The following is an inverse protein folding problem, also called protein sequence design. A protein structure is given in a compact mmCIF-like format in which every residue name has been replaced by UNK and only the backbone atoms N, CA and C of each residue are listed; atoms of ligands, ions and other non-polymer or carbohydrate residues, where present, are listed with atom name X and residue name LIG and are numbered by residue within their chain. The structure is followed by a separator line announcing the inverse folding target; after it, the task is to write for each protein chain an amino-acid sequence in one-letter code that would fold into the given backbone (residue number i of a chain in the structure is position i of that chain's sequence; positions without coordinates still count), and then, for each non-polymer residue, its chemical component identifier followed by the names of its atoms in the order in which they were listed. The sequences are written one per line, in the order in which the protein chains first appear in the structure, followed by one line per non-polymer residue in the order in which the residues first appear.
data_IF_762752259230
#
_entry.id   IF_762752259230
#
_cell.length_a   1.000
_cell.length_b   1.000
_cell.length_c   1.000
_cell.angle_alpha   90.00
_cell.angle_beta   90.00
_cell.angle_gamma   90.00
#
_symmetry.space_group_name_H-M   'P 1'
#
loop_
_entity.id
_entity.type
_entity.pdbx_description
1 polymer ?
#
# COMPACT_ATOMS: atom_id res chain seq x y z
N UNK A 1 -25.09 -8.76 -26.91
CA UNK A 1 -25.59 -7.40 -26.48
C UNK A 1 -24.81 -5.99 -26.60
N UNK A 2 -25.49 -5.16 -27.26
CA UNK A 2 -24.45 -4.02 -27.73
C UNK A 2 -23.78 -2.98 -26.35
N UNK A 3 -23.16 -2.23 -26.54
CA UNK A 3 -23.14 -1.35 -25.26
C UNK A 3 -23.81 0.23 -25.23
N UNK A 4 -24.62 -0.19 -26.52
CA UNK A 4 -25.73 0.90 -26.32
C UNK A 4 -27.03 0.86 -25.53
N UNK A 5 -27.07 -0.64 -25.55
CA UNK A 5 -28.41 -1.08 -24.91
C UNK A 5 -28.07 -1.45 -23.60
N UNK A 6 -26.54 -2.00 -23.11
CA UNK A 6 -27.08 -2.26 -21.57
C UNK A 6 -26.10 -1.03 -20.90
N UNK A 7 -25.25 -0.23 -21.20
CA UNK A 7 -25.07 1.11 -20.92
C UNK A 7 -25.54 1.76 -19.78
N UNK A 8 -27.19 2.03 -20.27
CA UNK A 8 -27.91 3.11 -19.72
C UNK A 8 -28.64 1.98 -18.24
N UNK A 9 -28.47 0.63 -18.72
CA UNK A 9 -28.82 -0.11 -17.69
C UNK A 9 -28.00 0.32 -15.93
N UNK A 10 -26.98 0.01 -16.49
CA UNK A 10 -25.45 -0.15 -15.60
C UNK A 10 -25.32 1.23 -15.17
N UNK A 11 -25.57 2.45 -15.70
CA UNK A 11 -25.60 3.84 -15.19
C UNK A 11 -26.86 4.11 -13.91
N UNK A 12 -28.37 3.15 -14.80
CA UNK A 12 -29.37 3.67 -13.24
C UNK A 12 -28.79 2.77 -12.20
N UNK A 13 -28.58 1.52 -12.40
CA UNK A 13 -28.45 0.65 -11.45
C UNK A 13 -26.79 1.27 -10.73
N UNK A 14 -25.84 1.81 -10.99
CA UNK A 14 -24.88 2.46 -10.37
C UNK A 14 -25.53 3.39 -9.22
N UNK A 15 -26.51 4.53 -10.15
CA UNK A 15 -26.68 6.07 -9.52
C UNK A 15 -27.64 6.06 -8.50
N UNK A 16 -29.28 4.69 -8.91
CA UNK A 16 -29.21 4.05 -7.83
C UNK A 16 -28.28 3.56 -6.57
N UNK A 17 -27.71 3.04 -6.62
CA UNK A 17 -26.54 1.97 -5.34
C UNK A 17 -26.27 3.04 -4.70
N UNK A 18 -25.42 4.02 -5.74
CA UNK A 18 -24.88 5.18 -5.14
C UNK A 18 -25.68 6.39 -4.20
N UNK A 19 -26.80 6.42 -4.83
CA UNK A 19 -27.88 7.09 -3.40
C UNK A 19 -28.41 6.74 -2.63
N UNK A 20 -28.67 5.19 -2.52
CA UNK A 20 -28.98 4.24 -1.58
C UNK A 20 -27.89 3.50 -0.73
N UNK A 21 -26.57 4.09 -0.76
CA UNK A 21 -25.61 3.99 -0.33
C UNK A 21 -25.37 2.30 -0.23
N UNK A 22 -25.69 1.61 -1.26
CA UNK A 22 -25.83 -0.03 -1.53
C UNK A 22 -26.29 -0.38 -3.00
N UNK A 23 -24.71 -1.02 -3.44
CA UNK A 23 -24.73 -1.19 -4.88
C UNK A 23 -26.00 -2.81 -4.81
N UNK A 24 -26.14 -3.26 -6.14
CA UNK A 24 -26.71 -4.48 -6.25
C UNK A 24 -26.22 -5.28 -5.83
N UNK A 25 -26.22 -6.66 -5.45
CA UNK A 25 -25.20 -7.41 -5.21
C UNK A 25 -24.73 -8.44 -5.91
N UNK A 26 -25.13 -7.77 -7.36
CA UNK A 26 -24.23 -8.78 -8.59
C UNK A 26 -22.99 -8.15 -8.92
N UNK A 27 -23.07 -6.66 -8.84
CA UNK A 27 -21.68 -5.73 -8.74
C UNK A 27 -21.12 -6.02 -7.65
N UNK A 28 -21.36 -6.60 -6.13
CA UNK A 28 -20.07 -6.40 -5.58
C UNK A 28 -20.12 -8.35 -5.27
N UNK A 29 -20.48 -8.93 -6.12
CA UNK A 29 -20.42 -10.56 -6.01
C UNK A 29 -19.10 -10.51 -6.32
N UNK A 30 -18.12 -11.63 -6.62
CA UNK A 30 -16.98 -11.95 -6.70
C UNK A 30 -16.47 -13.21 -7.07
N UNK A 31 -15.51 -13.80 -8.01
CA UNK A 31 -14.90 -15.40 -7.76
C UNK A 31 -13.32 -15.28 -7.76
N UNK A 32 -13.12 -15.39 -6.54
CA UNK A 32 -11.73 -15.86 -5.92
C UNK A 32 -10.91 -16.74 -6.90
N UNK A 33 -10.36 -16.62 -7.78
CA UNK A 33 -9.02 -17.33 -7.92
C UNK A 33 -7.81 -17.49 -8.06
N UNK A 34 -7.13 -18.79 -8.06
CA UNK A 34 -5.73 -19.09 -7.26
C UNK A 34 -5.08 -18.50 -8.21
N UNK A 35 -4.02 -17.89 -8.67
CA UNK A 35 -3.22 -17.32 -9.50
C UNK A 35 -1.37 -17.74 -8.85
N UNK A 36 -0.52 -18.48 -9.29
CA UNK A 36 0.66 -19.17 -9.20
C UNK A 36 1.45 -17.65 -8.84
N UNK A 37 2.39 -18.39 -7.48
CA UNK A 37 3.73 -17.27 -6.93
C UNK A 37 5.03 -18.23 -7.55
N UNK A 38 6.29 -17.77 -7.67
CA UNK A 38 7.09 -18.71 -7.78
C UNK A 38 7.12 -19.51 -6.09
N UNK A 39 8.07 -20.61 -6.69
CA UNK A 39 8.16 -21.88 -5.90
C UNK A 39 7.27 -22.90 -6.01
N UNK A 40 7.33 -23.66 -5.31
CA UNK A 40 6.58 -24.81 -5.11
C UNK A 40 4.58 -24.88 -5.39
N UNK A 41 4.43 -24.97 -6.61
CA UNK A 41 2.69 -25.08 -6.61
C UNK A 41 2.08 -25.67 -6.01
N UNK A 42 2.52 -26.60 -5.11
CA UNK A 42 1.86 -27.40 -4.40
C UNK A 42 1.66 -26.96 -2.89
N UNK A 43 1.77 -25.89 -2.82
CA UNK A 43 1.95 -25.11 -1.34
C UNK A 43 0.79 -24.21 -1.35
N UNK A 44 0.01 -24.10 -0.50
CA UNK A 44 -1.21 -22.87 -0.75
C UNK A 44 -0.12 -21.60 -0.58
N UNK A 45 0.73 -21.34 0.52
CA UNK A 45 0.84 -19.93 0.57
C UNK A 45 2.17 -19.53 -0.97
N UNK A 46 2.21 -20.12 -1.57
CA UNK A 46 2.87 -19.87 -3.18
C UNK A 46 1.66 -19.84 -3.90
N UNK A 47 0.17 -19.80 -3.76
CA UNK A 47 -0.31 -18.89 -4.68
C UNK A 47 -1.28 -17.95 -3.95
N UNK A 48 -2.05 -16.50 -4.65
CA UNK A 48 -2.27 -15.93 -4.79
C UNK A 48 -3.70 -15.46 -5.07
N UNK A 49 -4.44 -15.63 -4.50
CA UNK A 49 -6.00 -15.30 -4.31
C UNK A 49 -6.56 -14.11 -4.72
N UNK A 50 -6.58 -13.71 -6.27
CA UNK A 50 -7.78 -12.66 -6.71
C UNK A 50 -9.32 -12.66 -7.00
N UNK A 51 -9.83 -11.80 -6.51
CA UNK A 51 -11.22 -11.57 -6.50
C UNK A 51 -11.50 -11.12 -7.70
N UNK A 52 -12.22 -11.99 -8.92
CA UNK A 52 -12.52 -11.13 -10.59
C UNK A 52 -13.83 -10.62 -9.41
N UNK A 53 -14.21 -9.57 -9.98
CA UNK A 53 -15.09 -8.21 -9.55
C UNK A 53 -16.13 -8.14 -10.75
N UNK A 54 -17.56 -7.93 -10.49
CA UNK A 54 -18.04 -8.06 -12.23
C UNK A 54 -17.69 -6.37 -12.56
N UNK A 55 -17.96 -6.22 -13.44
CA UNK A 55 -17.69 -4.81 -14.25
C UNK A 55 -18.86 -3.68 -13.89
N UNK A 56 -19.71 -3.72 -13.35
CA UNK A 56 -20.06 -3.14 -12.79
C UNK A 56 -19.75 -2.61 -11.11
N UNK A 57 -19.13 -3.11 -10.94
CA UNK A 57 -18.15 -2.91 -9.61
C UNK A 57 -16.85 -2.15 -9.92
N UNK A 58 -16.54 -2.38 -11.15
CA UNK A 58 -15.46 -1.70 -11.47
C UNK A 58 -15.53 -0.36 -12.22
N UNK A 59 -16.50 -0.22 -12.60
CA UNK A 59 -17.25 1.48 -13.33
C UNK A 59 -17.77 2.06 -12.04
N UNK A 60 -18.22 1.41 -10.85
CA UNK A 60 -18.51 2.30 -9.98
C UNK A 60 -17.01 2.97 -9.68
N UNK A 61 -16.17 2.01 -8.93
CA UNK A 61 -14.73 1.77 -8.33
C UNK A 61 -14.52 3.40 -9.40
N UNK A 62 -14.17 3.17 -10.35
CA UNK A 62 -13.32 4.01 -11.63
C UNK A 62 -14.14 5.30 -11.26
N UNK A 63 -15.21 5.83 -11.24
CA UNK A 63 -16.33 6.51 -10.90
C UNK A 63 -15.68 7.59 -10.06
N UNK A 64 -15.75 6.91 -9.04
CA UNK A 64 -15.10 7.35 -7.19
C UNK A 64 -13.94 7.67 -7.51
N UNK A 65 -13.12 6.77 -8.08
CA UNK A 65 -11.49 6.98 -7.68
C UNK A 65 -10.91 8.05 -8.85
N UNK A 66 -12.00 8.02 -9.97
CA UNK A 66 -11.56 9.52 -10.82
C UNK A 66 -11.87 10.88 -10.01
N UNK A 67 -13.12 11.08 -9.38
CA UNK A 67 -13.33 11.92 -8.31
C UNK A 67 -12.79 12.61 -7.03
N UNK A 68 -12.33 11.40 -6.95
CA UNK A 68 -11.02 11.12 -5.83
C UNK A 68 -9.74 11.66 -5.92
N UNK A 69 -9.35 11.70 -7.33
CA UNK A 69 -7.46 11.76 -7.73
C UNK A 69 -7.33 13.01 -7.30
N UNK A 70 -7.52 13.90 -8.44
CA UNK A 70 -7.86 15.67 -7.89
C UNK A 70 -7.53 15.88 -6.43
N UNK A 71 -8.64 15.68 -5.09
CA UNK A 71 -8.42 15.64 -3.94
C UNK A 71 -7.25 15.01 -3.41
N UNK A 72 -6.59 13.31 -4.13
CA UNK A 72 -5.51 13.22 -3.13
C UNK A 72 -4.17 13.76 -3.16
N UNK A 73 -4.55 14.62 -4.65
CA UNK A 73 -3.08 15.06 -5.02
C UNK A 73 -3.04 16.28 -3.67
N UNK A 74 -4.19 17.17 -3.39
CA UNK A 74 -3.61 18.44 -2.11
C UNK A 74 -3.26 17.25 -0.62
N UNK A 75 -3.99 16.58 -0.35
CA UNK A 75 -3.61 16.35 0.57
C UNK A 75 -2.91 14.88 1.19
N UNK A 76 -2.06 14.50 -0.35
CA UNK A 76 -1.16 13.33 0.02
C UNK A 76 0.43 14.23 -0.22
N UNK A 77 1.33 14.38 1.34
CA UNK A 77 2.50 14.91 0.46
C UNK A 77 3.21 14.63 -0.64
N UNK A 78 4.43 15.86 -0.95
CA UNK A 78 4.85 15.50 -2.03
C UNK A 78 5.81 14.07 -2.51
N UNK A 79 6.00 13.51 -1.11
CA UNK A 79 7.19 12.60 -0.60
C UNK A 79 6.50 11.47 -1.11
N UNK A 80 5.07 11.07 -0.58
CA UNK A 80 4.36 9.96 -1.33
C UNK A 80 3.95 9.92 -2.47
N UNK A 81 4.85 9.39 -3.37
CA UNK A 81 4.96 9.12 -4.92
C UNK A 81 4.16 8.04 -6.04
N UNK A 82 3.72 7.29 -4.64
CA UNK A 82 3.39 5.86 -5.33
C UNK A 82 1.82 6.11 -5.57
N UNK A 83 1.06 5.39 -6.75
CA UNK A 83 -0.10 4.46 -6.89
C UNK A 83 -0.78 6.58 -7.54
N UNK A 84 -0.42 7.82 -7.26
CA UNK A 84 -1.01 9.11 -7.85
C UNK A 84 -0.60 9.77 -9.13
N UNK A 85 -1.93 9.78 -9.97
CA UNK A 85 -1.67 10.35 -11.53
C UNK A 85 -0.47 11.64 -11.42
N UNK A 86 0.48 11.32 -12.02
CA UNK A 86 1.13 12.72 -12.40
C UNK A 86 2.46 12.46 -11.55
N UNK A 87 2.52 12.07 -10.51
CA UNK A 87 3.68 11.83 -9.98
C UNK A 87 4.89 9.94 -10.32
N UNK A 88 5.66 10.72 -10.36
CA UNK A 88 6.81 9.50 -10.66
C UNK A 88 7.48 8.79 -9.90
N UNK A 89 8.11 7.50 -9.82
CA UNK A 89 7.96 6.63 -8.78
C UNK A 89 10.13 6.95 -8.76
N UNK A 90 10.50 7.56 -9.83
CA UNK A 90 11.63 8.11 -10.17
C UNK A 90 11.95 9.33 -9.29
N UNK A 91 11.12 10.28 -8.53
CA UNK A 91 10.88 11.30 -7.60
C UNK A 91 11.29 10.90 -6.27
N UNK A 92 10.72 9.46 -5.75
CA UNK A 92 10.66 9.36 -4.40
C UNK A 92 11.61 8.36 -3.99
N UNK A 93 12.91 7.38 -5.82
CA UNK A 93 14.03 7.26 -5.32
C UNK A 93 15.64 8.20 -5.75
N UNK A 94 14.73 9.51 -5.94
CA UNK A 94 15.55 11.19 -6.27
C UNK A 94 15.60 11.40 -4.71
N UNK A 95 14.61 11.58 -4.21
CA UNK A 95 14.53 12.21 -2.78
C UNK A 95 15.62 11.19 -1.75
N UNK A 96 15.23 9.85 -1.92
CA UNK A 96 15.61 8.74 -0.84
C UNK A 96 16.94 9.26 -0.90
N UNK A 97 17.49 9.15 -2.34
CA UNK A 97 19.05 9.62 -2.40
C UNK A 97 19.55 10.70 -2.09
N UNK A 98 18.75 12.04 -2.70
CA UNK A 98 19.28 13.52 -2.12
C UNK A 98 19.14 13.25 -0.18
N UNK A 99 18.50 12.64 0.51
CA UNK A 99 18.52 12.74 2.11
C UNK A 99 19.63 11.85 2.77
N UNK A 100 20.18 10.15 1.54
CA UNK A 100 21.00 10.00 2.09
C UNK A 100 22.16 10.78 1.91
N UNK A 101 22.60 11.27 0.52
CA UNK A 101 24.09 12.19 0.37
C UNK A 101 23.70 13.54 1.92
N UNK A 102 22.56 13.82 2.12
CA UNK A 102 22.76 15.31 2.97
C UNK A 102 22.98 14.40 4.45
N UNK A 103 22.41 13.40 4.70
CA UNK A 103 22.75 12.71 5.87
C UNK A 103 24.35 12.73 6.26
N UNK A 104 25.03 12.19 4.78
CA UNK A 104 26.43 11.83 4.85
C UNK A 104 27.64 13.07 4.36
N UNK A 105 26.74 14.45 3.88
CA UNK A 105 27.48 15.42 4.00
C UNK A 105 27.71 16.45 5.06
N UNK A 106 26.44 16.24 6.30
CA UNK A 106 26.72 16.82 7.05
C UNK A 106 27.18 15.89 8.49
N UNK A 107 27.71 15.00 8.09
CA UNK A 107 28.38 13.77 8.96
C UNK A 107 27.60 13.34 10.28
N UNK A 108 26.15 13.20 9.74
CA UNK A 108 25.26 13.13 11.02
C UNK A 108 24.91 11.71 10.37
N UNK A 109 24.92 11.24 11.82
CA UNK A 109 24.38 9.59 12.02
C UNK A 109 23.20 9.47 11.77
N UNK A 110 22.96 8.65 10.65
CA UNK A 110 21.43 8.22 10.58
C UNK A 110 21.18 7.22 9.87
N UNK A 111 19.40 6.71 10.16
CA UNK A 111 18.70 5.44 9.32
C UNK A 111 17.79 5.59 8.59
N UNK A 112 18.69 5.16 7.15
CA UNK A 112 17.40 4.95 6.80
C UNK A 112 16.50 3.58 6.65
N UNK A 113 15.30 3.54 7.86
CA UNK A 113 14.37 2.82 7.48
C UNK A 113 13.21 2.24 6.69
N UNK A 114 13.03 1.20 5.88
CA UNK A 114 12.32 0.51 5.64
C UNK A 114 11.51 0.10 6.22
N UNK A 115 10.19 -0.04 6.53
CA UNK A 115 8.88 -0.32 7.29
C UNK A 115 8.11 -1.48 6.20
N UNK A 116 7.63 -2.83 6.74
CA UNK A 116 7.35 -3.45 6.33
C UNK A 116 5.92 -3.49 6.61
N UNK A 117 5.00 -3.82 6.28
CA UNK A 117 3.43 -4.09 6.58
C UNK A 117 2.99 -5.64 6.22
N UNK A 118 2.36 -6.46 7.14
CA UNK A 118 2.13 -7.08 6.61
C UNK A 118 0.07 -7.72 5.91
N UNK A 119 0.43 -7.71 5.22
CA UNK A 119 -1.19 -7.59 4.30
C UNK A 119 -1.43 -6.38 4.61
N UNK A 120 -1.12 -5.53 4.41
CA UNK A 120 -2.10 -3.90 4.89
C UNK A 120 -3.53 -3.92 4.42
N UNK A 121 -3.74 -4.45 3.72
CA UNK A 121 -5.18 -3.79 2.80
C UNK A 121 -6.04 -5.09 3.70
N UNK A 122 -5.63 -6.25 3.73
CA UNK A 122 -6.42 -6.78 4.59
C UNK A 122 -6.70 -6.79 6.49
N UNK A 123 -5.64 -5.69 6.94
CA UNK A 123 -4.83 -5.83 7.74
C UNK A 123 -5.97 -4.11 8.45
N UNK A 124 -5.86 -3.52 7.79
CA UNK A 124 -6.05 -2.09 7.50
C UNK A 124 -7.97 -2.13 8.13
N UNK A 125 -8.27 -1.75 9.38
CA UNK A 125 -9.35 -1.11 10.41
C UNK A 125 -10.32 -0.15 8.93
N UNK A 126 -11.24 -0.57 7.95
CA UNK A 126 -12.12 -0.21 7.32
C UNK A 126 -12.91 0.99 8.29
N UNK A 127 -13.32 0.68 9.63
CA UNK A 127 -14.13 1.51 10.37
C UNK A 127 -12.80 3.18 11.07
N UNK A 128 -11.17 3.18 10.99
CA UNK A 128 -10.65 4.11 10.97
C UNK A 128 -10.13 4.60 9.53
N UNK A 129 -10.36 3.76 8.74
CA UNK A 129 -10.41 4.23 7.22
C UNK A 129 -11.49 5.45 7.03
N UNK A 130 -13.34 4.95 7.39
CA UNK A 130 -13.83 5.70 7.65
C UNK A 130 -13.93 7.25 8.35
N UNK A 131 -13.18 6.93 9.48
CA UNK A 131 -12.83 8.14 10.56
C UNK A 131 -11.99 9.05 10.27
N UNK A 132 -10.79 8.87 9.40
CA UNK A 132 -10.07 9.24 8.80
C UNK A 132 -10.62 10.10 7.59
N UNK A 133 -11.32 9.63 6.68
CA UNK A 133 -12.11 10.36 5.71
C UNK A 133 -13.14 11.43 6.16
N UNK A 134 -13.83 11.11 7.34
CA UNK A 134 -14.44 12.24 8.04
C UNK A 134 -13.48 12.89 8.60
N UNK A 135 -12.48 12.96 9.10
CA UNK A 135 -11.61 14.26 9.87
C UNK A 135 -10.92 14.75 8.67
N UNK A 136 -10.64 14.35 7.57
CA UNK A 136 -10.29 14.97 6.01
C UNK A 136 -11.21 15.63 5.36
N UNK A 137 -12.14 15.95 6.08
CA UNK A 137 -13.39 16.56 5.26
C UNK A 137 -14.22 15.75 4.28
N UNK A 138 -13.79 14.80 3.97
CA UNK A 138 -14.89 14.09 2.79
C UNK A 138 -16.68 14.08 3.22
N UNK A 139 -17.30 14.27 2.45
CA UNK A 139 -18.60 14.70 2.68
C UNK A 139 -19.40 12.97 3.05
N UNK A 140 -20.33 13.02 4.05
CA UNK A 140 -20.42 11.67 4.63
C UNK A 140 -21.42 10.97 3.34
N UNK A 141 -21.66 11.80 2.04
CA UNK A 141 -22.54 10.78 1.11
C UNK A 141 -21.62 10.00 0.47
N UNK A 142 -20.25 10.61 0.22
CA UNK A 142 -18.81 10.12 -0.57
C UNK A 142 -18.94 8.97 0.46
N UNK A 143 -18.36 9.49 1.18
CA UNK A 143 -18.34 8.05 2.71
C UNK A 143 -19.35 7.03 2.66
N UNK A 144 -20.48 7.14 2.21
CA UNK A 144 -21.40 5.87 2.14
C UNK A 144 -21.10 5.15 0.79
N UNK A 145 -21.16 5.91 -0.33
CA UNK A 145 -20.56 5.34 -1.86
C UNK A 145 -19.31 4.41 -1.36
N UNK A 146 -18.16 4.53 -0.88
CA UNK A 146 -17.25 3.90 -0.45
C UNK A 146 -17.42 2.73 0.40
N UNK A 147 -18.70 2.99 1.73
CA UNK A 147 -18.84 1.94 2.16
C UNK A 147 -19.67 0.76 1.35
N UNK A 148 -20.64 1.73 0.68
CA UNK A 148 -21.57 0.74 -0.54
C UNK A 148 -20.51 -0.36 -0.91
N UNK A 149 -19.20 0.16 -1.81
CA UNK A 149 -18.01 -0.50 -2.38
C UNK A 149 -17.52 -1.99 -1.38
N UNK A 150 -17.51 -1.19 -0.50
CA UNK A 150 -17.05 -2.01 0.14
C UNK A 150 -17.38 -3.05 1.88
N UNK A 151 -18.93 -2.36 0.96
CA UNK A 151 -19.95 -3.75 1.78
C UNK A 151 -19.64 -5.46 0.81
N UNK A 152 -19.27 -6.13 0.79
CA UNK A 152 -18.69 -7.50 0.10
C UNK A 152 -20.37 -8.22 0.49
N UNK A 153 -20.63 -8.38 -1.51
CA UNK A 153 -21.50 -9.97 -1.50
C UNK A 153 -20.77 -10.71 -1.50
N UNK A 154 -21.12 -11.58 -0.87
CA UNK A 154 -21.07 -13.33 -1.42
C UNK A 154 -19.90 -13.82 -2.13
N UNK A 155 -18.79 -14.30 -1.92
CA UNK A 155 -18.13 -14.47 -3.59
C UNK A 155 -17.76 -15.70 -3.10
N UNK A 156 -17.56 -16.60 -4.42
CA UNK A 156 -17.50 -17.97 -4.81
C UNK A 156 -15.80 -18.65 -5.18
N UNK A 157 -15.16 -19.25 -4.88
CA UNK A 157 -14.20 -19.82 -5.39
C UNK A 157 -14.40 -20.79 -6.22
N UNK A 158 -12.96 -20.61 -7.04
CA UNK A 158 -12.73 -21.99 -8.30
C UNK A 158 -11.63 -22.13 -8.38
N UNK A 159 -11.58 -23.69 -8.06
CA UNK A 159 -10.59 -24.31 -8.01
C UNK A 159 -10.54 -25.58 -9.61
N UNK A 160 -9.49 -25.26 -10.58
CA UNK A 160 -9.53 -26.69 -11.21
C UNK A 160 -11.35 -26.17 -12.04
N UNK A 161 -11.54 -24.93 -12.72
CA UNK A 161 -12.54 -24.43 -13.61
C UNK A 161 -13.72 -24.46 -12.62
N UNK A 162 -14.26 -25.70 -10.90
CA UNK A 162 -14.93 -25.56 -10.94
C UNK A 162 -15.60 -24.80 -9.73
N UNK A 163 -16.65 -23.80 -9.99
CA UNK A 163 -17.11 -23.02 -8.55
C UNK A 163 -17.66 -23.24 -8.02
N UNK A 164 -17.68 -22.85 -6.64
CA UNK A 164 -17.72 -23.08 -5.42
C UNK A 164 -19.09 -22.33 -5.08
N UNK A 165 -19.72 -22.91 -4.20
CA UNK A 165 -21.26 -22.37 -3.41
C UNK A 165 -20.48 -21.03 -3.10
N UNK A 166 -21.26 -19.68 -3.35
CA UNK A 166 -20.95 -18.70 -2.30
C UNK A 166 -20.54 -18.73 -1.12
N UNK A 167 -19.86 -17.96 -0.72
CA UNK A 167 -19.25 -18.02 0.41
C UNK A 167 -19.49 -16.06 0.72
N UNK A 168 -20.35 -16.15 2.38
CA UNK A 168 -20.57 -14.49 2.65
C UNK A 168 -19.24 -14.20 3.19
N UNK A 169 -18.29 -14.01 2.52
CA UNK A 169 -17.22 -13.29 2.82
C UNK A 169 -17.38 -11.52 3.30
N UNK A 170 -17.11 -11.24 4.49
CA UNK A 170 -17.12 -10.00 4.51
C UNK A 170 -16.12 -9.10 4.19
N UNK A 171 -15.80 -8.07 4.41
CA UNK A 171 -14.86 -6.83 3.81
C UNK A 171 -13.49 -7.57 3.39
N UNK A 172 -13.11 -7.64 2.03
CA UNK A 172 -12.43 -8.34 1.78
C UNK A 172 -11.42 -7.11 1.15
N UNK A 173 -9.78 -7.34 0.91
CA UNK A 173 -8.94 -6.31 0.76
C UNK A 173 -7.99 -6.64 0.04
N UNK A 174 -7.19 -5.69 -1.24
CA UNK A 174 -6.17 -6.49 -2.04
C UNK A 174 -4.88 -5.29 -1.76
N UNK A 175 -3.67 -5.43 -1.73
CA UNK A 175 -2.48 -4.95 -2.05
C UNK A 175 -1.75 -4.19 -1.96
N UNK A 176 -0.93 -3.76 -1.37
CA UNK A 176 0.54 -3.12 -2.08
C UNK A 176 1.35 -2.11 -1.10
N UNK A 177 2.37 -2.49 0.13
CA UNK A 177 2.24 -1.98 1.27
C UNK A 177 4.12 -2.10 2.10
N UNK A 178 4.15 -1.10 1.67
CA UNK A 178 5.74 -0.45 1.64
C UNK A 178 6.18 0.68 1.97
N UNK A 179 6.91 1.37 2.86
CA UNK A 179 7.53 3.12 3.83
C UNK A 179 8.45 3.08 4.07
N UNK A 180 9.14 3.91 3.90
CA UNK A 180 10.56 4.40 3.85
C UNK A 180 10.51 5.75 4.69
N UNK A 181 11.67 6.13 5.82
CA UNK A 181 11.69 6.84 7.03
C UNK A 181 13.01 6.78 7.09
N UNK A 182 13.54 8.17 6.70
CA UNK A 182 14.88 8.74 7.58
C UNK A 182 15.03 9.14 8.90
N UNK A 183 15.81 8.54 10.18
CA UNK A 183 15.95 8.92 11.41
C UNK A 183 17.35 9.60 11.74
N UNK A 184 17.55 10.24 12.75
CA UNK A 184 18.67 10.53 12.92
C UNK A 184 18.95 9.29 13.86
N UNK A 185 20.04 8.73 13.65
CA UNK A 185 20.31 7.51 14.97
C UNK A 185 20.85 7.60 16.28
N UNK A 186 20.00 8.32 17.38
CA UNK A 186 20.00 8.41 18.05
C UNK A 186 19.03 6.91 18.92
N UNK A 187 19.82 6.69 19.77
CA UNK A 187 18.69 5.57 20.92
C UNK A 187 17.61 5.46 21.09
N UNK A 188 17.26 7.02 21.82
CA UNK A 188 15.84 7.65 22.31
C UNK A 188 15.08 7.60 20.85
N UNK A 189 15.54 8.38 20.14
CA UNK A 189 15.03 8.76 19.03
C UNK A 189 14.56 7.77 17.58
N UNK A 190 15.77 6.48 18.00
CA UNK A 190 15.11 5.15 17.08
C UNK A 190 13.96 4.16 17.84
N UNK A 191 13.95 3.97 19.47
CA UNK A 191 13.01 3.71 20.20
C UNK A 191 11.76 4.17 20.26
N UNK A 192 11.48 5.57 19.88
CA UNK A 192 10.40 6.75 19.97
C UNK A 192 9.47 6.13 18.77
N UNK A 193 10.32 6.28 17.42
CA UNK A 193 9.94 6.04 16.02
C UNK A 193 9.73 4.51 15.78
N UNK A 194 10.42 3.32 16.45
CA UNK A 194 9.40 2.24 16.49
C UNK A 194 8.15 1.98 17.54
N UNK A 195 8.39 2.74 18.65
CA UNK A 195 6.67 2.59 19.20
C UNK A 195 5.74 3.57 18.35
N UNK A 196 6.08 4.54 17.86
CA UNK A 196 5.09 5.66 17.22
C UNK A 196 4.60 4.90 15.73
N UNK A 197 5.47 3.86 15.07
CA UNK A 197 4.89 3.30 14.25
C UNK A 197 4.22 2.25 14.91
N UNK A 198 4.80 1.16 15.78
CA UNK A 198 4.05 0.26 16.24
C UNK A 198 2.41 0.85 16.88
N UNK A 199 2.49 1.56 17.66
CA UNK A 199 0.99 2.50 18.04
C UNK A 199 0.49 2.55 16.92
N UNK A 200 0.77 3.63 15.65
CA UNK A 200 0.43 3.66 14.18
C UNK A 200 -0.62 2.34 13.80
N UNK A 201 0.28 1.15 14.29
CA UNK A 201 0.08 0.06 13.80
C UNK A 201 -0.99 -0.54 14.53
N UNK A 202 -1.28 -0.46 15.55
CA UNK A 202 -2.12 -0.99 16.32
C UNK A 202 -3.33 -0.18 16.45
N UNK A 203 -3.65 1.00 16.24
CA UNK A 203 -4.81 2.08 16.23
C UNK A 203 -5.16 1.54 15.10
N UNK A 204 -4.72 1.67 13.83
CA UNK A 204 -4.59 1.63 12.18
C UNK A 204 -5.12 0.05 11.94
N UNK A 205 -5.24 -1.18 12.91
CA UNK A 205 -4.99 -2.58 12.74
C UNK A 205 -3.85 -3.05 11.44
N UNK A 206 -2.59 -2.10 11.45
CA UNK A 206 -2.08 -2.72 10.26
C UNK A 206 -0.73 -3.30 11.35
N UNK A 207 -0.62 -4.69 10.93
CA UNK A 207 0.46 -5.15 11.51
C UNK A 207 1.92 -5.09 11.19
N UNK A 208 2.53 -4.51 11.50
CA UNK A 208 4.30 -4.33 11.59
C UNK A 208 4.85 -5.38 11.41
N UNK A 209 6.00 -5.72 10.26
CA UNK A 209 6.87 -6.76 10.26
C UNK A 209 8.20 -6.78 10.58
N UNK A 210 7.87 -6.26 11.48
CA UNK A 210 9.63 -5.51 12.51
C UNK A 210 11.38 -6.61 11.31
N UNK A 211 11.00 -8.00 11.85
CA UNK A 211 11.59 -8.74 10.69
C UNK A 211 12.04 -8.94 9.06
N UNK A 212 10.61 -8.31 8.73
CA UNK A 212 11.14 -8.06 7.31
C UNK A 212 11.56 -6.56 6.84
N UNK A 213 11.42 -5.50 7.95
CA UNK A 213 11.81 -4.36 8.01
C UNK A 213 13.17 -3.75 7.85
N UNK A 214 13.71 -3.16 7.00
CA UNK A 214 14.99 -3.17 6.44
C UNK A 214 15.45 -1.74 6.84
N UNK A 215 16.86 -2.12 7.61
CA UNK A 215 17.70 -0.83 8.18
C UNK A 215 18.86 -0.71 7.62
N UNK A 216 19.00 0.74 7.25
CA UNK A 216 20.83 0.91 6.86
C UNK A 216 20.99 1.93 7.59
N UNK A 217 22.47 1.79 8.58
CA UNK A 217 22.80 2.60 8.82
C UNK A 217 23.52 3.46 8.20
N UNK A 218 23.51 4.74 8.10
CA UNK A 218 24.40 5.84 7.53
C UNK A 218 25.24 6.57 8.48
N UNK A 219 26.56 6.54 8.15
CA UNK A 219 27.59 7.57 9.17
C UNK A 219 28.81 7.00 8.60
N UNK A 220 29.83 7.73 8.92
CA UNK A 220 31.48 7.15 8.97
C UNK A 220 31.37 6.22 10.37
N UNK A 221 30.68 6.29 11.18
CA UNK A 221 30.90 5.40 12.06
C UNK A 221 30.32 4.00 11.79
N UNK A 222 31.11 3.06 12.60
CA UNK A 222 30.07 1.86 12.56
C UNK A 222 29.67 1.45 13.47
N UNK A 223 28.26 0.87 13.19
CA UNK A 223 26.62 0.32 13.69
C UNK A 223 26.79 0.34 15.33
N UNK A 224 26.37 0.44 16.06
CA UNK A 224 26.52 0.34 17.65
C UNK A 224 25.63 -0.88 17.85
N UNK A 225 26.52 -1.68 18.25
CA UNK A 225 25.50 -3.25 19.07
C UNK A 225 24.49 -3.33 19.61
N UNK A 226 24.16 -1.87 20.29
CA UNK A 226 22.64 -1.72 20.74
C UNK A 226 21.63 -1.58 19.75
N UNK A 227 21.92 -1.62 18.82
CA UNK A 227 20.78 -1.22 17.81
C UNK A 227 20.18 -2.72 17.30
N UNK A 228 20.99 -3.97 17.75
CA UNK A 228 20.08 -5.19 17.35
C UNK A 228 19.38 -5.58 18.16
N UNK A 229 18.49 -4.70 19.25
CA UNK A 229 17.60 -5.10 20.34
C UNK A 229 16.24 -4.13 19.38
N UNK A 230 16.92 -3.76 18.61
CA UNK A 230 15.29 -3.22 17.57
C UNK A 230 14.61 -4.33 16.60
N UNK A 231 15.52 -5.38 16.63
CA UNK A 231 14.59 -6.73 15.79
C UNK A 231 14.43 -6.20 14.06
N UNK A 232 15.09 -5.08 13.79
CA UNK A 232 15.53 -4.71 12.20
C UNK A 232 16.56 -5.52 11.68
N UNK A 233 16.28 -5.58 10.21
CA UNK A 233 17.30 -6.71 9.69
C UNK A 233 17.99 -5.28 8.81
N UNK A 234 19.05 -5.55 9.62
CA UNK A 234 19.96 -4.88 9.14
C UNK A 234 21.21 -5.17 7.64
N UNK A 235 21.22 -3.73 6.66
CA UNK A 235 21.92 -4.10 5.63
C UNK A 235 23.08 -3.59 5.99
N UNK A 236 24.47 -4.24 4.99
CA UNK A 236 26.02 -3.71 5.32
C UNK A 236 25.82 -2.50 4.31
N UNK A 237 26.96 -1.44 4.34
CA UNK A 237 27.28 0.04 3.46
C UNK A 237 26.85 -0.28 2.29
N UNK A 238 26.81 -1.05 1.60
CA UNK A 238 27.55 -1.22 0.22
C UNK A 238 25.76 -1.88 -0.91
N UNK A 239 24.79 -2.64 -0.05
CA UNK A 239 24.03 -3.25 -0.87
C UNK A 239 23.21 -2.50 -1.55
N UNK A 240 22.73 -3.04 -2.63
CA UNK A 240 21.80 -2.69 -3.62
C UNK A 240 20.54 -2.88 -3.13
N UNK A 241 19.96 -1.71 -2.68
CA UNK A 241 18.61 -1.44 -2.33
C UNK A 241 17.66 -1.31 -3.22
N UNK A 242 16.34 -2.54 -2.90
CA UNK A 242 15.19 -2.63 -4.47
C UNK A 242 14.02 -1.72 -3.63
N UNK A 243 13.89 -0.77 -4.14
CA UNK A 243 12.64 0.02 -3.99
C UNK A 243 11.74 -0.15 -5.46
N UNK A 244 10.67 -0.70 -4.97
CA UNK A 244 9.39 -0.66 -6.14
C UNK A 244 9.88 -0.90 -7.40
N UNK A 245 10.95 -1.66 -7.60
CA UNK A 245 11.32 -2.32 -8.95
C UNK A 245 12.78 -1.92 -9.45
N UNK A 246 13.07 -0.65 -8.72
CA UNK A 246 14.02 0.19 -8.84
C UNK A 246 15.29 -0.11 -7.86
N UNK A 247 16.63 -0.14 -8.11
CA UNK A 247 17.73 0.01 -7.20
C UNK A 247 18.59 1.40 -6.62
N UNK A 248 18.24 1.18 -6.02
CA UNK A 248 19.58 2.41 -5.62
C UNK A 248 20.16 1.77 -4.02
N UNK A 249 21.31 2.25 -4.48
CA UNK A 249 22.64 1.83 -3.76
C UNK A 249 22.84 2.93 -2.20
N UNK A 250 23.17 2.33 -1.11
CA UNK A 250 23.70 3.60 -0.13
C UNK A 250 25.13 3.78 -0.26
N UNK A 251 25.97 3.37 -1.42
CA UNK A 251 26.90 3.61 -1.68
C UNK A 251 27.13 4.62 -3.28
N UNK A 252 26.19 5.69 -3.36
CA UNK A 252 26.10 6.84 -4.34
C UNK A 252 27.72 7.76 -4.11
N UNK A 253 28.72 7.74 -5.14
CA UNK A 253 29.36 8.97 -5.62
C UNK A 253 28.76 9.91 -6.05
N UNK A 254 29.01 11.03 -6.56
CA UNK A 254 28.32 12.46 -6.75
C UNK A 254 27.98 11.64 -8.44
N UNK A 255 28.84 11.08 -9.35
CA UNK A 255 29.19 10.81 -10.36
C UNK A 255 28.49 10.08 -11.26
N UNK A 256 27.80 8.91 -9.99
CA UNK A 256 27.03 7.70 -10.04
C UNK A 256 25.34 8.15 -10.44
N UNK A 257 24.96 9.14 -9.52
CA UNK A 257 23.52 9.80 -9.67
C UNK A 257 22.83 9.99 -10.88
N UNK A 258 23.74 11.08 -11.40
CA UNK A 258 23.07 10.95 -13.02
C UNK A 258 23.13 10.02 -13.74
N UNK A 259 23.82 9.13 -14.04
CA UNK A 259 24.06 7.82 -15.03
C UNK A 259 23.11 6.72 -14.99
N UNK A 260 22.50 6.61 -13.86
CA UNK A 260 21.65 5.62 -13.43
C UNK A 260 19.91 5.71 -13.41
N UNK A 261 20.05 7.19 -13.78
CA UNK A 261 18.37 8.06 -13.60
C UNK A 261 17.95 8.18 -14.70
N UNK A 262 18.62 8.26 -15.72
CA UNK A 262 18.05 8.31 -17.19
C UNK A 262 18.28 6.91 -17.88
#
# INVERSE_FOLDING_TARGET
MTWSTTAPTLLRLAEQGLQNSRLPPHFTAGDIVLLPKDGDQTLLQNKRPITLLNAGYKIVAKLLQNRMAPVMQTIVPWEQNAFLQGRNLHATVFLCNQAVWEAKSSGMDSVLLKVDFRKAYDSLSWNILFKAMDRMGFGQKFINCIKALTSTAASAIIINKTRSKPLDIGRAGHFADETHLMLKAEPLNLLNAKEAISTFGRASGLQVQWSKSLATWISQTTRPPWTDQLNWRWTQNQEEHKMLGFIFTVAIDQDTIFRRCL
#
